data_IF_436946565642
#
_entry.id   IF_436946565642
#
_cell.length_a   1.000
_cell.length_b   1.000
_cell.length_c   1.000
_cell.angle_alpha   90.00
_cell.angle_beta   90.00
_cell.angle_gamma   90.00
#
_symmetry.space_group_name_H-M   'P 1'
#
loop_
_entity.id
_entity.type
_entity.pdbx_description
1 polymer ?
#
# COMPACT_ATOMS: atom_id res chain seq x y z
N UNK A 1 18.43 5.90 23.87
CA UNK A 1 18.08 5.81 22.20
C UNK A 1 17.12 6.89 22.05
N UNK A 2 16.94 7.67 20.87
CA UNK A 2 16.11 8.87 20.49
C UNK A 2 14.84 7.84 19.59
N UNK A 3 13.88 7.75 20.40
CA UNK A 3 12.63 7.01 19.51
C UNK A 3 12.96 6.98 17.54
N UNK A 4 12.81 6.04 17.22
CA UNK A 4 12.94 6.59 15.88
C UNK A 4 11.50 6.69 14.81
N UNK A 5 10.14 6.23 15.91
CA UNK A 5 9.21 7.64 15.58
C UNK A 5 8.55 8.60 16.81
N UNK A 6 8.52 10.00 16.58
CA UNK A 6 8.01 10.31 17.22
C UNK A 6 6.39 10.44 17.39
N UNK A 7 5.96 12.08 17.82
CA UNK A 7 4.52 12.34 18.14
C UNK A 7 3.61 12.49 16.89
N UNK A 8 4.44 13.05 16.10
CA UNK A 8 3.93 13.07 14.99
C UNK A 8 3.54 11.98 13.58
N UNK A 9 4.23 10.93 13.89
CA UNK A 9 4.18 9.68 13.42
C UNK A 9 3.29 8.84 13.81
N UNK A 10 2.86 9.12 15.30
CA UNK A 10 1.64 8.64 15.85
C UNK A 10 0.05 9.44 15.28
N UNK A 11 0.60 10.64 15.38
CA UNK A 11 -0.99 11.37 15.19
C UNK A 11 -1.20 11.35 13.69
N UNK A 12 -0.32 10.99 12.58
CA UNK A 12 -0.76 10.81 10.83
C UNK A 12 -1.68 9.46 11.17
N UNK A 13 -0.83 8.10 11.98
CA UNK A 13 -1.49 7.31 12.05
C UNK A 13 -3.03 7.17 12.86
N UNK A 14 -3.04 8.41 13.46
CA UNK A 14 -4.44 8.07 14.36
C UNK A 14 -5.32 9.02 12.86
N UNK A 15 -4.73 10.01 12.37
CA UNK A 15 -5.81 11.06 11.25
C UNK A 15 -6.00 9.85 10.42
N UNK A 16 -4.78 8.85 9.67
CA UNK A 16 -5.75 7.74 8.65
C UNK A 16 -6.82 7.07 9.40
N UNK A 17 -6.61 6.78 10.77
CA UNK A 17 -8.27 6.21 11.94
C UNK A 17 -9.31 6.69 11.77
N UNK A 18 -9.01 8.02 11.53
CA UNK A 18 -10.29 8.65 11.81
C UNK A 18 -11.42 9.72 10.80
N UNK A 19 -10.30 9.70 9.88
CA UNK A 19 -10.39 9.82 8.23
C UNK A 19 -11.40 8.49 7.32
N UNK A 20 -10.90 7.54 7.86
CA UNK A 20 -11.38 6.31 7.91
C UNK A 20 -13.19 6.50 8.24
N UNK A 21 -12.73 6.17 8.93
CA UNK A 21 -13.99 6.18 10.24
C UNK A 21 -15.10 7.34 10.03
N UNK A 22 -14.71 8.23 9.39
CA UNK A 22 -15.72 9.69 9.17
C UNK A 22 -16.57 9.42 8.08
N UNK A 23 -15.49 8.82 7.08
CA UNK A 23 -15.59 8.90 5.73
C UNK A 23 -16.65 8.08 5.56
N UNK A 24 -16.45 6.84 6.38
CA UNK A 24 -17.58 5.68 6.09
C UNK A 24 -18.87 5.68 7.15
N UNK A 25 -18.70 6.61 7.89
CA UNK A 25 -20.12 6.82 8.62
C UNK A 25 -21.13 8.03 7.60
N UNK A 26 -19.86 8.63 6.99
CA UNK A 26 -20.68 9.93 5.80
C UNK A 26 -21.22 8.95 4.62
N UNK A 27 -20.70 8.26 4.15
CA UNK A 27 -21.39 7.27 3.22
C UNK A 27 -22.15 6.30 3.60
N UNK A 28 -22.37 6.41 4.74
CA UNK A 28 -23.22 5.12 4.94
C UNK A 28 -23.16 3.96 4.49
N UNK A 29 -21.67 3.29 3.85
CA UNK A 29 -21.25 2.47 3.27
C UNK A 29 -19.50 2.43 3.09
N UNK A 30 -19.23 1.40 3.79
CA UNK A 30 -17.78 0.82 3.27
C UNK A 30 -17.16 0.24 4.45
N UNK A 31 -15.61 0.12 4.25
CA UNK A 31 -15.26 -1.03 5.28
C UNK A 31 -14.08 -0.05 6.34
N UNK A 32 -14.49 0.01 7.23
CA UNK A 32 -14.06 0.48 8.30
C UNK A 32 -12.46 0.16 9.28
N UNK A 33 -13.21 -1.13 9.58
CA UNK A 33 -12.41 -2.17 10.23
C UNK A 33 -10.79 -2.09 10.09
N UNK A 34 -10.70 -2.77 9.08
CA UNK A 34 -9.55 -2.89 7.84
C UNK A 34 -8.22 -1.62 7.93
N UNK A 35 -8.76 -0.52 7.65
CA UNK A 35 -8.56 1.02 7.22
C UNK A 35 -7.79 1.07 8.86
N UNK A 36 -9.03 1.01 9.82
CA UNK A 36 -8.60 1.62 11.10
C UNK A 36 -7.07 0.53 12.10
N UNK A 37 -7.02 -0.55 11.71
CA UNK A 37 -5.88 -1.56 11.97
C UNK A 37 -4.92 -1.42 11.09
N UNK A 38 -4.91 -1.14 10.10
CA UNK A 38 -3.48 -1.16 9.02
C UNK A 38 -3.02 0.50 8.92
N UNK A 39 -3.46 1.72 9.88
CA UNK A 39 -2.62 2.76 9.82
C UNK A 39 -1.49 2.64 9.84
N UNK A 40 -0.85 2.13 10.70
CA UNK A 40 0.50 2.19 10.97
C UNK A 40 1.10 1.28 9.28
N UNK A 41 0.50 0.70 8.84
CA UNK A 41 1.39 0.14 7.71
C UNK A 41 1.28 1.13 6.97
N UNK A 42 0.17 1.37 6.31
CA UNK A 42 0.42 2.52 5.63
C UNK A 42 0.89 3.77 5.74
N UNK A 43 0.95 4.33 6.88
CA UNK A 43 1.82 5.38 7.18
C UNK A 43 2.64 5.17 6.97
N UNK A 44 3.45 4.29 7.62
CA UNK A 44 5.05 4.14 7.15
C UNK A 44 5.57 3.69 6.48
N UNK A 45 4.68 3.13 5.29
CA UNK A 45 5.00 2.77 3.53
C UNK A 45 5.17 4.05 3.01
N UNK A 46 3.75 4.62 3.06
CA UNK A 46 4.34 6.13 2.27
C UNK A 46 4.75 7.02 2.66
N UNK A 47 5.02 7.62 3.96
CA UNK A 47 6.03 8.04 4.69
C UNK A 47 7.63 7.90 4.69
N UNK A 48 8.18 6.62 4.85
CA UNK A 48 9.21 6.18 5.31
C UNK A 48 9.93 5.35 4.09
N UNK A 49 8.69 4.18 3.55
CA UNK A 49 9.57 2.77 3.00
C UNK A 49 9.49 3.16 1.21
N UNK A 50 8.21 4.10 0.64
CA UNK A 50 8.35 3.74 -0.57
C UNK A 50 9.16 4.85 -1.12
N UNK A 51 9.86 4.53 -2.49
CA UNK A 51 10.23 5.36 -3.11
C UNK A 51 9.07 6.12 -4.73
N UNK A 52 8.55 7.39 -3.94
CA UNK A 52 7.54 7.75 -4.66
C UNK A 52 7.99 9.16 -4.66
N UNK A 53 6.95 10.13 -6.08
CA UNK A 53 6.48 11.43 -6.27
C UNK A 53 5.32 11.85 -5.99
N UNK A 54 4.56 11.85 -5.17
CA UNK A 54 3.33 12.29 -5.17
C UNK A 54 3.11 13.27 -6.04
N UNK A 55 3.79 14.20 -6.32
CA UNK A 55 3.98 15.69 -7.57
C UNK A 55 3.68 15.04 -9.53
N UNK A 56 4.07 13.31 -9.23
CA UNK A 56 4.49 12.87 -10.38
C UNK A 56 4.36 11.24 -10.18
N UNK A 57 2.85 10.80 -9.84
CA UNK A 57 2.94 9.70 -9.91
C UNK A 57 2.92 9.08 -11.03
N UNK A 58 3.13 9.39 -11.85
CA UNK A 58 3.70 8.54 -13.47
C UNK A 58 5.30 8.39 -13.29
N UNK A 59 5.53 8.56 -12.47
CA UNK A 59 7.50 8.25 -12.49
C UNK A 59 7.32 6.95 -12.82
N UNK A 60 8.43 6.55 -14.01
CA UNK A 60 8.76 4.86 -14.38
C UNK A 60 9.00 4.23 -13.15
N UNK A 61 9.99 4.89 -12.35
CA UNK A 61 11.36 4.03 -11.44
C UNK A 61 10.51 4.15 -9.92
N UNK A 62 9.29 4.79 -9.74
CA UNK A 62 8.89 4.90 -8.66
C UNK A 62 8.52 3.34 -7.91
N UNK A 63 8.16 2.88 -6.84
CA UNK A 63 7.99 2.06 -5.91
C UNK A 63 6.63 1.19 -6.29
N UNK A 64 6.04 0.89 -6.62
CA UNK A 64 4.73 -0.23 -6.46
C UNK A 64 3.76 0.00 -5.44
N UNK A 65 2.99 0.44 -5.23
CA UNK A 65 2.14 -0.24 -4.14
C UNK A 65 0.31 -0.70 -4.58
N UNK A 66 0.25 -2.00 -4.52
CA UNK A 66 -0.76 -2.69 -4.32
C UNK A 66 -2.10 -2.60 -3.51
N UNK A 67 -2.78 -2.14 -3.49
CA UNK A 67 -3.99 -2.84 -2.08
C UNK A 67 -4.55 -3.78 -2.68
N UNK A 68 -4.14 -4.63 -2.63
CA UNK A 68 -5.19 -6.12 -3.34
C UNK A 68 -6.38 -6.47 -2.06
N UNK A 69 -6.53 -6.15 -0.95
CA UNK A 69 -7.49 -6.28 0.16
C UNK A 69 -8.29 -4.64 -0.24
N UNK A 70 -8.81 -4.33 -1.36
CA UNK A 70 -9.15 -3.29 -1.79
C UNK A 70 -10.46 -3.05 -1.60
N UNK A 71 -11.40 -3.24 -0.23
CA UNK A 71 -12.42 -3.31 0.26
C UNK A 71 -11.68 -2.04 1.02
N UNK A 72 -10.68 -2.03 1.46
CA UNK A 72 -10.26 -1.03 2.96
C UNK A 72 -9.59 0.09 2.02
N UNK A 73 -10.35 0.62 0.97
CA UNK A 73 -10.18 1.38 -0.07
C UNK A 73 -9.66 2.87 0.59
N UNK A 74 -10.26 3.59 1.70
CA UNK A 74 -9.96 4.39 2.34
C UNK A 74 -9.07 4.63 3.38
N UNK A 75 -8.43 3.41 3.28
CA UNK A 75 -6.68 3.56 3.85
C UNK A 75 -6.06 4.28 3.13
N UNK A 76 -5.94 3.57 1.98
CA UNK A 76 -5.04 3.84 0.66
C UNK A 76 -5.59 5.81 0.17
N UNK A 77 -6.54 5.81 0.25
CA UNK A 77 -7.02 7.13 -0.07
C UNK A 77 -6.71 8.34 1.10
N UNK A 78 -6.83 8.09 2.58
CA UNK A 78 -6.53 8.61 3.30
C UNK A 78 -4.52 8.47 3.44
N UNK A 79 -3.99 7.50 3.21
CA UNK A 79 -2.95 7.75 2.86
C UNK A 79 -1.98 8.59 1.40
N UNK A 80 -2.77 8.68 0.30
CA UNK A 80 -2.67 9.22 -0.58
C UNK A 80 -3.08 10.81 -0.40
N UNK A 81 -4.09 11.42 -0.05
CA UNK A 81 -4.47 12.59 0.51
C UNK A 81 -3.16 13.08 1.64
N UNK A 82 -2.69 12.56 2.30
CA UNK A 82 -1.73 12.88 3.72
C UNK A 82 -0.38 13.30 2.83
N UNK A 83 -0.35 12.27 2.04
CA UNK A 83 1.07 12.36 1.16
C UNK A 83 1.29 13.57 -0.30
N UNK A 84 -0.13 13.68 -0.43
CA UNK A 84 -0.07 14.94 -1.61
C UNK A 84 -0.53 14.59 -2.98
N UNK A 85 -1.01 13.43 -3.25
CA UNK A 85 -1.30 12.92 -4.67
C UNK A 85 -2.10 13.90 -5.35
N UNK A 86 -2.85 15.18 -4.51
CA UNK A 86 -3.85 15.62 -5.06
C UNK A 86 -5.47 15.35 -4.78
N UNK A 87 -5.49 14.40 -3.81
CA UNK A 87 -6.81 13.81 -2.92
C UNK A 87 -7.32 14.84 -2.11
N UNK A 88 -7.87 15.78 -2.50
CA UNK A 88 -8.78 16.65 -1.55
C UNK A 88 -9.35 16.37 0.08
N UNK A 89 -9.70 16.63 1.01
CA UNK A 89 -10.81 16.20 2.00
C UNK A 89 -12.26 16.39 1.92
N UNK A 90 -12.74 17.19 0.42
CA UNK A 90 -13.83 17.01 -0.15
C UNK A 90 -13.98 16.10 -1.00
N UNK A 91 -12.61 15.35 -1.54
CA UNK A 91 -12.68 13.63 -2.13
C UNK A 91 -13.39 12.86 -1.24
N UNK A 92 -12.15 13.07 -0.30
CA UNK A 92 -12.59 11.93 1.40
C UNK A 92 -14.05 12.32 1.76
N UNK A 93 -14.48 12.84 1.77
CA UNK A 93 -16.53 13.07 2.14
C UNK A 93 -17.29 12.81 0.75
N UNK A 94 -16.82 12.41 -0.40
CA UNK A 94 -17.79 12.15 -1.09
C UNK A 94 -16.78 10.44 -1.54
N UNK A 95 -16.22 10.21 -0.22
CA UNK A 95 -16.16 8.91 -0.42
C UNK A 95 -17.44 7.53 -1.21
N UNK A 96 -17.49 6.88 -2.00
CA UNK A 96 -18.42 6.47 -2.45
C UNK A 96 -19.45 7.01 -2.83
N UNK A 97 -19.28 7.83 -3.46
CA UNK A 97 -20.74 9.00 -3.96
C UNK A 97 -20.50 8.77 -5.63
N UNK A 98 -21.50 9.28 -6.10
CA UNK A 98 -21.70 9.45 -7.66
C UNK A 98 -20.67 10.20 -8.33
N UNK A 99 -19.63 9.74 -9.32
CA UNK A 99 -18.49 10.81 -9.77
C UNK A 99 -17.46 11.34 -8.80
N UNK A 100 -17.26 10.67 -7.60
CA UNK A 100 -16.25 10.93 -6.79
C UNK A 100 -14.76 10.37 -7.47
N UNK A 101 -13.67 10.76 -7.01
CA UNK A 101 -12.23 10.10 -6.88
C UNK A 101 -11.88 9.70 -5.87
N UNK A 102 -13.17 8.80 -5.15
CA UNK A 102 -13.01 7.60 -4.04
C UNK A 102 -14.01 6.80 -4.36
N UNK A 103 -13.66 6.27 -5.39
CA UNK A 103 -14.90 4.82 -5.51
C UNK A 103 -14.84 3.93 -4.54
N UNK A 104 -15.55 2.71 -4.29
CA UNK A 104 -15.71 2.34 -3.24
C UNK A 104 -14.76 1.05 -2.68
N UNK A 105 -14.14 1.00 -3.94
CA UNK A 105 -12.79 -0.13 -4.41
C UNK A 105 -12.02 1.06 -5.30
N UNK A 106 -10.37 0.65 -5.55
CA UNK A 106 -9.66 1.59 -5.80
C UNK A 106 -9.70 1.39 -7.57
N UNK A 107 -9.61 2.49 -8.14
CA UNK A 107 -10.06 2.30 -9.75
C UNK A 107 -8.27 3.07 -10.39
N UNK A 108 -7.92 3.01 -11.16
CA UNK A 108 -6.59 3.08 -11.98
C UNK A 108 -7.07 3.99 -13.22
N UNK A 109 -6.56 5.05 -13.37
CA UNK A 109 -6.96 5.85 -14.09
C UNK A 109 -8.20 6.99 -13.40
N UNK A 110 -8.64 6.80 -12.46
CA UNK A 110 -9.67 7.90 -11.75
C UNK A 110 -8.73 8.60 -10.54
N UNK A 111 -8.27 7.69 -10.07
CA UNK A 111 -7.70 8.62 -8.73
C UNK A 111 -5.84 8.12 -8.91
N UNK A 112 -5.29 9.49 -8.80
CA UNK A 112 -3.80 9.17 -8.58
C UNK A 112 -3.07 8.46 -8.01
N UNK A 113 -2.12 7.67 -7.90
CA UNK A 113 -1.43 6.86 -6.72
C UNK A 113 -2.30 5.54 -6.62
N UNK A 114 -3.15 5.42 -7.22
CA UNK A 114 -3.78 3.79 -7.75
C UNK A 114 -3.24 3.14 -8.70
N UNK A 115 -2.55 2.14 -8.45
CA UNK A 115 -1.45 1.50 -10.00
C UNK A 115 -2.38 0.75 -10.42
N UNK A 116 -3.60 0.21 -10.07
CA UNK A 116 -4.62 -1.25 -10.66
C UNK A 116 -5.55 -0.52 -9.83
N UNK A 117 -6.73 -1.00 -10.63
CA UNK A 117 -8.37 -1.22 -9.66
C UNK A 117 -8.01 -2.62 -9.37
N UNK A 118 -8.64 -2.83 -8.07
CA UNK A 118 -8.17 -3.88 -7.24
C UNK A 118 -9.86 -4.11 -6.19
N UNK A 119 -10.61 -4.78 -5.56
CA UNK A 119 -11.60 -5.37 -5.26
C UNK A 119 -12.17 -6.74 -5.00
N UNK A 120 -12.03 -7.38 -6.46
CA UNK A 120 -12.06 -8.37 -6.79
C UNK A 120 -11.43 -9.12 -5.73
N UNK A 121 -11.30 -10.04 -4.53
CA UNK A 121 -10.07 -10.77 -3.87
C UNK A 121 -8.99 -11.60 -4.85
N UNK A 122 -7.41 -11.43 -4.34
CA UNK A 122 -6.95 -12.19 -5.11
C UNK A 122 -6.33 -11.38 -6.04
N UNK A 123 -6.96 -10.94 -6.83
CA UNK A 123 -6.35 -10.12 -8.18
C UNK A 123 -5.09 -9.26 -8.16
N UNK A 124 -5.17 -8.09 -7.16
CA UNK A 124 -3.30 -7.50 -6.75
C UNK A 124 -2.50 -8.12 -6.24
N UNK A 125 -3.13 -9.65 -5.69
CA UNK A 125 -1.82 -10.25 -5.57
C UNK A 125 -1.01 -10.79 -6.78
N UNK A 126 -1.49 -11.45 -7.96
CA UNK A 126 -1.24 -11.35 -9.02
C UNK A 126 -0.87 -10.57 -9.85
N UNK A 127 -1.48 -9.51 -10.18
CA UNK A 127 -1.03 -8.06 -10.41
C UNK A 127 0.31 -7.89 -10.17
N UNK A 128 0.26 -7.85 -8.78
CA UNK A 128 2.10 -7.08 -7.87
C UNK A 128 2.53 -7.87 -8.40
N UNK A 129 2.68 -9.25 -8.91
CA UNK A 129 3.80 -10.19 -9.50
C UNK A 129 3.97 -9.55 -10.67
N UNK A 130 2.49 -9.75 -11.82
CA UNK A 130 2.96 -9.23 -12.69
C UNK A 130 3.99 -7.61 -12.94
N UNK A 131 3.90 -6.76 -11.99
CA UNK A 131 4.33 -5.38 -11.83
C UNK A 131 6.09 -5.86 -11.53
N UNK A 132 6.26 -6.18 -10.47
CA UNK A 132 7.51 -7.17 -10.24
C UNK A 132 8.34 -7.63 -11.02
N UNK A 133 7.11 -8.83 -12.07
CA UNK A 133 8.13 -9.63 -13.68
C UNK A 133 8.34 -8.39 -14.51
N UNK A 134 7.53 -7.41 -14.77
CA UNK A 134 7.49 -6.30 -15.62
C UNK A 134 8.89 -6.00 -15.14
N UNK A 135 9.36 -4.97 -13.65
CA UNK A 135 10.33 -4.43 -13.70
C UNK A 135 11.73 -5.22 -13.61
N UNK A 136 11.85 -6.60 -13.38
CA UNK A 136 12.74 -7.40 -13.71
C UNK A 136 13.15 -7.73 -15.12
N UNK A 137 12.45 -7.41 -15.96
CA UNK A 137 12.47 -7.38 -17.46
C UNK A 137 13.26 -6.40 -18.08
N UNK A 138 12.65 -4.99 -17.65
CA UNK A 138 13.13 -3.95 -18.36
C UNK A 138 14.09 -3.25 -17.16
N UNK A 139 14.87 -3.73 -16.17
CA UNK A 139 16.13 -3.89 -15.46
C UNK A 139 17.27 -4.86 -16.27
N UNK A 140 16.65 -5.86 -16.40
CA UNK A 140 17.57 -6.42 -17.51
C UNK A 140 17.79 -5.89 -18.85
N UNK A 141 16.58 -5.66 -19.72
CA UNK A 141 16.85 -5.11 -20.77
C UNK A 141 17.43 -3.38 -20.67
N UNK A 142 17.57 -2.47 -19.96
CA UNK A 142 17.78 -0.95 -20.44
C UNK A 142 19.08 -0.86 -19.15
N UNK A 143 19.08 -1.53 -18.09
CA UNK A 143 20.43 -1.15 -17.36
C UNK A 143 21.48 -1.71 -18.12
N UNK A 144 22.35 -0.95 -17.93
CA UNK A 144 24.14 -1.03 -17.95
C UNK A 144 25.27 -1.50 -16.98
N UNK A 145 26.05 -1.85 -17.02
CA UNK A 145 27.16 -1.72 -15.90
C UNK A 145 27.41 -0.05 -15.80
N UNK A 146 27.62 0.52 -14.51
CA UNK A 146 27.66 1.59 -14.08
C UNK A 146 26.18 2.67 -14.09
N UNK A 147 24.88 2.42 -14.42
CA UNK A 147 24.03 2.48 -14.86
C UNK A 147 22.64 1.39 -14.59
N UNK A 148 21.97 2.15 -13.58
CA UNK A 148 20.70 1.60 -13.29
C UNK A 148 19.48 2.51 -13.55
N UNK A 149 18.94 2.27 -14.39
CA UNK A 149 17.54 3.44 -14.37
C UNK A 149 16.52 2.72 -14.12
N UNK A 150 16.31 1.33 -13.67
CA UNK A 150 15.34 0.50 -13.22
C UNK A 150 15.63 0.14 -12.23
N UNK A 151 15.41 0.52 -11.51
CA UNK A 151 15.69 -0.35 -9.84
C UNK A 151 14.17 -0.35 -9.12
N UNK A 152 13.10 -0.24 -8.99
CA UNK A 152 12.06 -0.01 -8.15
C UNK A 152 11.48 -1.18 -7.54
N UNK A 153 10.83 -1.16 -6.28
CA UNK A 153 9.68 -2.34 -5.46
C UNK A 153 8.58 -2.27 -6.25
N UNK A 154 7.73 -3.64 -5.83
CA UNK A 154 6.72 -3.33 -5.51
C UNK A 154 5.99 -4.11 -4.25
N UNK A 155 5.29 -3.55 -3.74
CA UNK A 155 4.89 -3.89 -2.43
C UNK A 155 3.44 -3.83 -2.63
N UNK A 156 2.54 -5.00 -1.98
CA UNK A 156 0.98 -5.61 -1.72
C UNK A 156 1.07 -5.77 -0.65
N UNK A 157 -0.09 -4.83 -0.37
CA UNK A 157 -1.02 -4.95 1.23
C UNK A 157 -2.25 -6.17 0.74
N UNK A 158 -2.46 -7.27 1.32
CA UNK A 158 -3.38 -8.46 1.47
C UNK A 158 -3.77 -8.81 2.41
N UNK A 159 -4.85 -9.55 2.39
CA UNK A 159 -5.86 -9.84 3.26
C UNK A 159 -6.18 -11.52 3.82
N UNK A 160 -6.73 -12.23 4.42
CA UNK A 160 -6.85 -13.27 4.57
C UNK A 160 -7.79 -14.07 3.51
N UNK A 161 -8.55 -12.79 3.12
CA UNK A 161 -9.21 -12.87 2.00
C UNK A 161 -8.83 -13.45 0.50
N UNK A 162 -7.69 -12.52 0.31
CA UNK A 162 -6.73 -12.58 -0.77
C UNK A 162 -6.24 -13.67 -0.76
N UNK A 163 -5.47 -14.26 0.06
CA UNK A 163 -4.89 -15.73 0.35
C UNK A 163 -5.45 -16.71 0.48
N UNK A 164 -6.67 -17.06 0.16
CA UNK A 164 -8.04 -18.40 0.19
C UNK A 164 -7.98 -18.06 -1.47
N UNK A 165 -7.79 -16.97 -1.81
CA UNK A 165 -7.83 -16.87 -3.46
C UNK A 165 -6.88 -18.05 -4.21
N UNK A 166 -7.53 -18.80 -5.09
CA UNK A 166 -6.64 -19.87 -5.77
C UNK A 166 -5.89 -19.07 -6.63
N UNK A 167 -6.23 -17.93 -7.12
CA UNK A 167 -5.37 -16.96 -8.38
C UNK A 167 -4.00 -16.50 -7.22
N UNK A 168 -3.62 -16.14 -6.15
CA UNK A 168 -2.81 -16.00 -5.35
C UNK A 168 -2.36 -16.67 -5.05
N UNK A 169 -2.31 -18.18 -5.08
CA UNK A 169 -1.75 -19.45 -4.69
C UNK A 169 -0.93 -19.47 -5.92
N UNK A 170 -1.25 -19.50 -7.16
CA UNK A 170 -0.92 -19.65 -8.34
C UNK A 170 0.15 -18.46 -8.65
N UNK A 171 -0.05 -16.96 -8.29
CA UNK A 171 0.93 -16.10 -8.46
C UNK A 171 2.14 -16.21 -7.51
N UNK A 172 1.80 -16.59 -6.16
CA UNK A 172 2.78 -16.60 -5.38
C UNK A 172 3.33 -17.97 -5.60
N UNK A 173 3.14 -19.13 -6.39
CA UNK A 173 4.28 -20.40 -6.66
C UNK A 173 5.06 -19.75 -7.90
N UNK A 174 4.53 -18.71 -8.82
CA UNK A 174 5.69 -18.43 -9.64
C UNK A 174 6.32 -17.50 -9.54
N UNK A 175 5.84 -16.58 -8.82
CA UNK A 175 7.17 -15.56 -7.93
C UNK A 175 8.10 -15.71 -7.46
N UNK A 176 7.64 -16.86 -6.60
CA UNK A 176 8.75 -17.62 -6.21
C UNK A 176 9.74 -18.63 -6.81
N UNK A 177 9.41 -19.03 -8.10
CA UNK A 177 9.74 -19.80 -8.98
C UNK A 177 10.78 -19.33 -9.47
N UNK A 178 10.43 -17.98 -9.93
CA UNK A 178 11.41 -16.55 -10.71
C UNK A 178 11.73 -16.22 -9.68
N UNK A 179 11.92 -16.11 -8.72
CA UNK A 179 12.71 -15.14 -7.48
C UNK A 179 13.12 -13.68 -7.48
N UNK A 180 11.89 -13.36 -7.93
CA UNK A 180 11.16 -12.16 -8.02
C UNK A 180 11.85 -11.40 -6.22
N UNK A 181 12.74 -10.93 -6.37
CA UNK A 181 13.42 -10.67 -5.13
C UNK A 181 13.23 -9.09 -4.30
N UNK A 182 12.13 -8.02 -5.62
CA UNK A 182 12.07 -6.57 -5.11
C UNK A 182 10.42 -6.56 -5.15
N UNK A 183 9.70 -8.50 -4.58
CA UNK A 183 8.45 -8.26 -4.45
C UNK A 183 7.75 -8.07 -3.57
N UNK A 184 7.20 -7.54 -2.27
CA UNK A 184 6.88 -7.77 -0.87
C UNK A 184 5.37 -7.70 -0.96
N UNK A 185 4.86 -8.67 -0.41
CA UNK A 185 3.40 -8.53 0.43
C UNK A 185 3.37 -8.76 1.48
N UNK A 186 2.48 -8.15 2.59
CA UNK A 186 2.04 -7.50 3.62
C UNK A 186 1.10 -8.05 3.69
N UNK A 187 1.10 -9.04 4.80
CA UNK A 187 -0.12 -10.27 4.72
C UNK A 187 -0.94 -9.75 6.35
N UNK A 188 -2.25 -9.17 6.18
CA UNK A 188 -3.00 -8.43 7.51
C UNK A 188 -3.56 -9.69 7.79
N UNK A 189 -2.90 -10.44 9.38
CA UNK A 189 -3.32 -11.69 9.49
C UNK A 189 -4.17 -11.14 11.02
N UNK A 190 -5.42 -10.84 10.61
CA UNK A 190 -6.28 -10.30 11.73
C UNK A 190 -7.06 -11.32 12.25
N UNK A 191 -7.14 -12.63 11.71
CA UNK A 191 -7.80 -13.66 12.12
C UNK A 191 -9.06 -13.46 11.59
N UNK A 192 -10.25 -12.53 10.86
CA UNK A 192 -11.29 -12.23 10.58
C UNK A 192 -11.59 -11.80 9.33
N UNK A 193 -12.50 -12.93 8.94
CA UNK A 193 -13.24 -12.27 7.49
C UNK A 193 -14.91 -12.05 7.63
N UNK A 194 -15.40 -11.81 6.34
CA UNK A 194 -17.16 -11.92 6.77
C UNK A 194 -17.58 -12.31 7.51
N UNK A 195 -17.82 -13.65 7.82
CA UNK A 195 -18.29 -14.63 8.45
C UNK A 195 -17.84 -14.95 9.72
N UNK A 196 -17.04 -14.15 10.05
CA UNK A 196 -16.47 -14.24 11.27
C UNK A 196 -15.00 -14.62 11.76
N UNK A 197 -14.69 -15.53 12.60
CA UNK A 197 -13.15 -16.38 12.75
C UNK A 197 -12.42 -16.85 11.16
N UNK A 198 -11.28 -16.43 11.05
CA UNK A 198 -10.92 -17.16 9.69
C UNK A 198 -11.16 -19.13 10.30
N UNK A 199 -10.87 -19.23 11.69
CA UNK A 199 -10.93 -20.86 11.45
C UNK A 199 -11.94 -21.24 11.70
N UNK A 200 -13.10 -20.56 11.20
CA UNK A 200 -14.21 -21.31 10.20
C UNK A 200 -13.79 -22.01 8.60
N UNK A 201 -12.70 -21.66 7.99
CA UNK A 201 -12.44 -21.93 7.10
C UNK A 201 -11.44 -22.16 6.38
N UNK A 202 -10.09 -21.34 7.31
CA UNK A 202 -9.00 -20.82 6.90
C UNK A 202 -7.62 -21.40 7.91
N UNK A 203 -7.21 -22.33 8.17
CA UNK A 203 -6.92 -23.00 9.38
C UNK A 203 -5.15 -23.75 9.26
N UNK A 204 -4.94 -23.02 8.12
CA UNK A 204 -3.43 -23.35 7.16
C UNK A 204 -2.18 -22.92 7.95
N UNK A 205 -1.04 -23.68 8.05
CA UNK A 205 -0.07 -22.60 8.25
C UNK A 205 0.41 -21.77 6.41
N UNK A 206 -0.15 -20.55 6.85
CA UNK A 206 0.43 -19.69 5.60
C UNK A 206 1.90 -19.55 5.48
N UNK A 207 2.55 -19.20 6.31
CA UNK A 207 3.97 -19.11 6.54
C UNK A 207 4.91 -19.93 5.78
N UNK A 208 4.22 -21.74 6.51
CA UNK A 208 4.92 -22.63 5.89
C UNK A 208 4.53 -22.85 4.11
N UNK A 209 3.37 -22.80 3.92
CA UNK A 209 3.20 -22.54 2.37
C UNK A 209 3.77 -21.56 2.07
N UNK A 210 4.20 -20.54 2.15
CA UNK A 210 5.19 -20.01 1.62
C UNK A 210 6.33 -19.84 1.79
N UNK A 211 7.05 -20.46 2.41
CA UNK A 211 8.61 -20.96 2.57
C UNK A 211 8.50 -22.26 1.45
N UNK A 212 7.41 -23.15 1.06
CA UNK A 212 7.44 -24.06 0.57
C UNK A 212 7.42 -23.77 -1.09
N UNK A 213 6.53 -22.16 -0.93
CA UNK A 213 6.88 -21.81 -2.54
C UNK A 213 8.02 -21.19 -2.80
N UNK A 214 9.08 -20.90 -1.95
CA UNK A 214 10.46 -20.75 -2.12
C UNK A 214 9.89 -18.99 -1.85
N UNK A 215 9.36 -18.39 -1.06
CA UNK A 215 9.40 -17.10 -0.40
C UNK A 215 10.25 -16.93 1.13
N UNK A 216 10.57 -15.83 1.20
CA UNK A 216 10.87 -15.40 2.29
C UNK A 216 9.74 -15.20 3.52
N UNK A 217 9.78 -15.24 4.88
CA UNK A 217 8.85 -15.18 5.44
C UNK A 217 9.12 -14.13 6.72
N UNK A 218 8.98 -12.91 6.85
CA UNK A 218 9.10 -12.09 8.09
C UNK A 218 7.85 -12.23 8.95
N UNK A 219 8.20 -11.94 10.64
CA UNK A 219 7.25 -11.67 11.07
C UNK A 219 7.19 -10.42 11.63
N UNK A 220 6.25 -9.65 11.87
CA UNK A 220 6.40 -8.09 11.72
C UNK A 220 5.91 -7.92 13.39
N UNK A 221 5.14 -9.02 13.88
CA UNK A 221 4.65 -8.67 15.22
C UNK A 221 3.35 -7.93 15.13
N UNK A 222 3.09 -7.17 16.31
CA UNK A 222 1.87 -6.24 16.61
C UNK A 222 1.99 -5.25 15.35
N UNK A 223 0.94 -4.80 14.74
CA UNK A 223 1.01 -3.49 13.88
C UNK A 223 1.49 -2.33 14.33
N UNK A 224 1.03 -2.50 15.58
CA UNK A 224 1.26 -0.93 16.65
C UNK A 224 2.75 -0.67 17.36
N UNK A 225 3.21 -2.10 16.95
CA UNK A 225 5.09 -1.99 17.28
C UNK A 225 5.46 -1.11 16.18
N UNK A 226 5.73 -0.11 16.40
CA UNK A 226 6.08 0.63 14.44
C UNK A 226 7.33 0.53 14.83
N UNK A 227 8.20 0.53 15.87
CA UNK A 227 9.91 -0.16 15.77
C UNK A 227 10.28 -1.83 15.12
N UNK A 228 9.04 -2.48 15.78
CA UNK A 228 9.50 -3.90 15.43
C UNK A 228 8.56 -4.14 13.91
N UNK A 229 7.74 -3.32 13.39
CA UNK A 229 6.81 -3.31 11.77
C UNK A 229 8.21 -2.75 11.16
N UNK A 230 8.65 -1.59 11.46
CA UNK A 230 9.63 -0.42 10.66
C UNK A 230 11.07 -1.53 10.48
N UNK A 231 11.00 -2.33 11.44
CA UNK A 231 12.84 -3.55 11.09
C UNK A 231 12.01 -4.45 10.17
N UNK A 232 11.02 -4.94 10.36
CA UNK A 232 10.13 -6.16 9.55
C UNK A 232 10.15 -5.52 8.19
N UNK A 233 9.81 -4.39 7.87
CA UNK A 233 9.67 -4.05 6.57
C UNK A 233 10.82 -3.49 6.37
N UNK A 234 12.14 -2.93 7.04
CA UNK A 234 13.51 -3.11 6.28
C UNK A 234 14.00 -4.34 6.02
N UNK A 235 13.80 -5.47 6.72
CA UNK A 235 13.95 -6.58 6.32
C UNK A 235 13.82 -7.32 5.10
N UNK A 236 12.49 -7.22 4.72
CA UNK A 236 11.43 -7.52 3.63
C UNK A 236 12.50 -6.08 2.58
N UNK A 237 12.73 -5.55 2.69
CA UNK A 237 13.37 -4.32 1.68
C UNK A 237 14.70 -4.97 1.21
N UNK A 238 15.47 -5.60 1.88
CA UNK A 238 16.74 -6.28 1.88
C UNK A 238 16.33 -7.32 0.55
N UNK A 239 17.02 -7.57 -0.18
CA UNK A 239 16.75 -8.90 -1.21
C UNK A 239 18.15 -9.70 -1.15
N UNK A 240 17.69 -11.06 -1.47
CA UNK A 240 18.70 -12.47 -1.06
C UNK A 240 17.97 -13.27 -2.53
N UNK A 241 17.15 -12.03 -3.57
CA UNK A 241 16.61 -12.75 -5.04
C UNK A 241 15.43 -13.82 -4.97
N UNK A 242 14.49 -13.95 -3.31
CA UNK A 242 13.58 -14.40 -2.77
C UNK A 242 12.54 -13.17 -2.78
N UNK A 243 10.95 -13.21 -3.16
CA UNK A 243 9.85 -12.74 -2.85
C UNK A 243 10.10 -12.53 -1.42
N UNK A 244 9.00 -11.99 -0.85
CA UNK A 244 9.11 -11.73 0.90
C UNK A 244 7.36 -11.40 1.35
N UNK A 245 7.13 -12.70 2.06
CA UNK A 245 6.20 -12.12 2.98
C UNK A 245 6.37 -11.61 4.32
N UNK A 246 5.49 -10.57 4.52
CA UNK A 246 5.62 -9.78 5.64
C UNK A 246 4.33 -10.21 6.40
N UNK A 247 4.09 -11.05 7.40
CA UNK A 247 3.20 -11.25 8.54
C UNK A 247 2.97 -10.16 9.63
N UNK A 248 1.56 -9.03 9.42
CA UNK A 248 1.46 -8.51 10.69
C UNK A 248 0.14 -8.78 11.12
N UNK A 249 0.14 -9.31 12.64
CA UNK A 249 -0.95 -9.49 13.02
C UNK A 249 -1.59 -7.94 13.74
N UNK A 250 -2.47 -7.67 13.38
CA UNK A 250 -3.49 -7.30 13.67
C UNK A 250 -4.76 -7.29 14.67
N UNK A 251 -5.23 -6.35 14.90
CA UNK A 251 -6.83 -6.44 15.80
C UNK A 251 -8.22 -5.30 14.70
N UNK A 252 -8.77 -6.36 13.68
CA UNK A 252 -9.81 -5.69 12.92
C UNK A 252 -11.03 -4.71 13.49
N UNK A 253 -10.32 -3.35 13.37
CA UNK A 253 -11.29 -1.90 14.28
C UNK A 253 -10.51 -1.88 15.28
N UNK A 254 -9.28 -1.79 15.77
CA UNK A 254 -8.19 -1.61 16.90
C UNK A 254 -8.79 -0.64 17.52
N UNK A 255 -8.84 -0.52 18.61
CA UNK A 255 -9.17 0.34 19.33
C UNK A 255 -10.79 0.74 19.54
N UNK A 256 -11.94 0.72 18.72
CA UNK A 256 -12.93 0.90 18.56
C UNK A 256 -14.18 -0.21 19.74
N UNK A 257 -14.63 1.05 20.49
CA UNK A 257 -15.20 -0.35 21.95
C UNK A 257 -16.27 -0.57 21.25
N UNK A 258 -16.65 -2.17 21.77
CA UNK A 258 -17.53 -3.03 21.02
C UNK A 258 -17.89 -3.21 19.28
N UNK A 259 -16.67 -2.88 18.51
CA UNK A 259 -16.77 -3.10 17.56
C UNK A 259 -14.95 -4.00 17.20
N UNK A 260 -14.28 -3.78 18.23
CA UNK A 260 -12.72 -4.41 17.72
C UNK A 260 -12.99 -5.84 17.81
N UNK A 261 -12.03 -6.71 16.64
CA UNK A 261 -12.25 -7.94 16.65
C UNK A 261 -12.79 -8.52 15.74
N UNK A 262 -14.21 -7.69 16.09
CA UNK A 262 -15.82 -8.49 15.18
C UNK A 262 -15.85 -8.23 13.61
N UNK A 263 -15.87 -9.36 13.27
CA UNK A 263 -16.49 -8.99 11.66
C UNK A 263 -17.48 -8.48 11.35
N UNK A 264 -18.57 -8.05 12.39
CA UNK A 264 -19.44 -6.65 11.55
C UNK A 264 -18.70 -5.27 11.68
N UNK A 265 -17.46 -5.56 11.98
CA UNK A 265 -16.86 -4.15 11.70
C UNK A 265 -15.81 -4.32 10.51
N UNK A 266 -15.96 -5.35 9.68
CA UNK A 266 -15.30 -5.35 8.49
C UNK A 266 -16.13 -4.40 7.06
N UNK A 267 -17.05 -4.79 7.16
CA UNK A 267 -18.24 -4.03 5.92
C UNK A 267 -19.35 -3.39 6.41
N UNK A 268 -19.55 -2.84 7.28
CA UNK A 268 -20.42 -1.73 7.98
C UNK A 268 -19.79 -0.48 8.96
N UNK A 269 -20.80 0.81 8.61
CA UNK A 269 -20.57 1.32 9.02
C UNK A 269 -20.25 0.78 11.09
N UNK A 270 -19.15 1.52 11.52
CA UNK A 270 -19.32 1.30 13.18
C UNK A 270 -20.42 1.99 13.54
N UNK A 271 -21.13 2.72 13.43
CA UNK A 271 -21.86 3.81 14.24
C UNK A 271 -21.49 5.16 15.09
N UNK A 272 -22.20 5.93 14.87
CA UNK A 272 -22.01 6.97 15.79
C UNK A 272 -21.26 7.08 16.79
N UNK A 273 -22.02 6.95 17.68
CA UNK A 273 -21.57 6.17 19.40
C UNK A 273 -19.97 5.64 19.49
N UNK A 274 -19.77 4.57 18.42
CA UNK A 274 -18.90 3.86 18.41
C UNK A 274 -17.51 4.92 18.22
N UNK A 275 -17.66 5.37 16.96
CA UNK A 275 -16.89 6.64 16.40
C UNK A 275 -16.30 7.58 17.32
N UNK A 276 -17.63 8.24 17.66
CA UNK A 276 -17.32 9.03 18.90
C UNK A 276 -16.42 8.58 20.35
N UNK A 277 -16.93 7.60 20.86
CA UNK A 277 -15.92 6.71 21.97
C UNK A 277 -14.32 6.33 21.48
N UNK A 278 -14.22 6.04 19.67
CA UNK A 278 -12.91 5.50 19.47
C UNK A 278 -11.97 7.20 19.27
N UNK A 279 -13.13 8.24 18.94
CA UNK A 279 -12.17 8.97 19.19
C UNK A 279 -11.55 9.69 20.43
N UNK A 280 -12.34 9.58 21.31
CA UNK A 280 -12.12 9.87 22.96
C UNK A 280 -11.11 8.84 23.37
N UNK A 281 -10.43 7.72 22.89
CA UNK A 281 -9.91 6.86 23.26
C UNK A 281 -8.39 7.28 22.58
N UNK A 282 -8.68 7.72 21.44
CA UNK A 282 -7.00 8.38 20.99
C UNK A 282 -6.54 9.75 21.11
N UNK A 283 -7.88 10.29 22.12
CA UNK A 283 -7.61 12.00 22.32
C UNK A 283 -7.98 12.79 21.49
N UNK A 284 -8.42 12.48 20.34
CA UNK A 284 -9.12 13.36 19.81
C UNK A 284 -10.83 13.96 20.18
N UNK A 285 -11.41 15.54 19.62
CA UNK A 285 -12.26 15.96 20.00
C UNK A 285 -13.56 14.78 19.06
N UNK A 286 -14.47 14.30 20.03
CA UNK A 286 -15.50 13.51 19.19
C UNK A 286 -16.34 13.90 18.22
N UNK A 287 -16.33 14.91 18.09
CA UNK A 287 -17.69 16.35 17.57
C UNK A 287 -16.83 16.50 16.14
N UNK A 288 -15.60 16.52 15.94
CA UNK A 288 -14.89 17.20 14.91
C UNK A 288 -14.62 15.89 13.92
N UNK A 289 -15.48 15.87 12.70
CA UNK A 289 -14.99 15.10 11.35
C UNK A 289 -14.02 15.47 10.35
N UNK A 290 -13.48 14.64 9.95
CA UNK A 290 -12.42 14.81 8.73
C UNK A 290 -11.17 15.89 9.30
N UNK A 291 -11.15 15.61 10.67
CA UNK A 291 -9.80 16.49 11.27
C UNK A 291 -8.29 16.27 10.37
N UNK A 292 -7.44 17.13 10.08
CA UNK A 292 -6.15 16.96 9.98
C UNK A 292 -5.39 17.61 10.45
N UNK A 293 -4.80 17.54 11.65
CA UNK A 293 -3.59 18.42 12.10
C UNK A 293 -2.53 18.90 11.11
N UNK A 294 -2.36 20.46 11.90
CA UNK A 294 -1.11 21.05 10.72
C UNK A 294 0.14 20.52 10.56
N UNK A 295 0.47 19.64 11.58
CA UNK A 295 1.86 18.86 11.73
C UNK A 295 1.82 18.08 11.15
N UNK A 296 0.61 17.08 10.71
CA UNK A 296 0.40 16.20 9.78
C UNK A 296 0.30 16.45 8.38
N UNK A 297 0.01 17.17 8.38
CA UNK A 297 -0.10 18.47 7.01
C UNK A 297 1.37 19.06 6.63
N UNK A 298 2.24 19.06 7.30
CA UNK A 298 3.87 19.85 7.18
C UNK A 298 4.34 18.25 6.86
N UNK A 299 4.27 17.22 7.79
CA UNK A 299 5.06 16.05 7.87
C UNK A 299 4.60 15.27 6.18
N UNK A 300 3.50 15.40 5.66
CA UNK A 300 3.18 14.97 4.55
C UNK A 300 3.83 15.76 3.52
N UNK A 301 3.92 17.03 3.58
CA UNK A 301 4.70 18.17 2.72
C UNK A 301 6.61 17.62 2.47
N UNK A 302 7.05 17.27 3.94
CA UNK A 302 8.14 16.42 4.00
C UNK A 302 8.46 15.48 3.02
N UNK A 303 7.52 14.46 2.97
CA UNK A 303 6.98 12.85 2.49
C UNK A 303 7.13 13.28 -0.04
N UNK A 304 6.19 14.72 0.79
CA UNK A 304 6.25 15.07 -1.22
C UNK A 304 7.57 16.15 -1.34
N UNK A 305 8.48 16.14 -0.67
CA UNK A 305 9.74 16.88 -1.23
C UNK A 305 10.70 16.03 -0.97
N UNK A 306 11.36 15.04 -0.01
CA UNK A 306 11.80 14.03 -0.74
C UNK A 306 11.54 12.67 -1.79
N UNK A 307 10.04 12.92 -1.94
CA UNK A 307 9.95 11.71 -3.08
C UNK A 307 10.47 13.08 -4.35
N UNK A 308 10.20 14.19 -4.22
CA UNK A 308 10.60 15.04 -5.80
C UNK A 308 12.18 15.15 -5.46
N UNK A 309 13.22 14.84 -4.62
CA UNK A 309 14.39 14.76 -4.51
C UNK A 309 14.86 13.14 -5.50
N UNK A 310 14.12 12.31 -4.86
CA UNK A 310 14.70 11.25 -5.47
C UNK A 310 14.10 10.69 -7.02
N UNK A 311 13.14 11.62 -7.30
CA UNK A 311 12.87 11.62 -8.77
C UNK A 311 14.22 12.53 -9.45
N UNK A 312 14.19 14.01 -9.02
CA UNK A 312 15.43 14.71 -8.99
C UNK A 312 16.73 13.46 -9.62
N UNK A 313 17.14 12.68 -8.80
CA UNK A 313 18.30 12.17 -8.74
C UNK A 313 18.10 11.17 -9.42
N UNK A 314 17.02 10.17 -9.57
CA UNK A 314 16.80 9.92 -10.72
C UNK A 314 16.77 10.39 -11.96
N UNK A 315 16.46 11.10 -12.49
CA UNK A 315 16.07 12.09 -13.33
C UNK A 315 18.21 12.16 -14.09
N UNK A 316 18.55 12.80 -13.18
CA UNK A 316 20.32 12.69 -13.22
C UNK A 316 21.25 11.33 -13.95
N UNK A 317 20.58 10.27 -12.90
CA UNK A 317 20.80 8.79 -13.19
C UNK A 317 20.28 8.80 -14.77
N UNK A 318 19.12 9.08 -15.30
CA UNK A 318 18.56 8.84 -16.57
C UNK A 318 19.64 9.70 -17.80
N UNK A 319 19.42 10.55 -16.93
CA UNK A 319 20.37 11.65 -18.38
C UNK A 319 21.80 11.25 -18.79
N UNK A 320 22.22 10.48 -17.73
CA UNK A 320 24.15 9.93 -17.62
C UNK A 320 23.76 8.53 -18.90
N UNK A 321 23.11 7.55 -18.28
CA UNK A 321 22.40 6.26 -19.04
C UNK A 321 22.12 6.95 -20.26
N UNK A 322 21.62 7.93 -20.46
CA UNK A 322 20.44 8.56 -22.11
C UNK A 322 22.19 8.76 -22.92
N UNK A 323 23.32 9.72 -22.40
CA UNK A 323 24.11 9.83 -22.67
C UNK A 323 25.44 8.61 -23.37
N UNK A 324 25.41 7.65 -22.39
CA UNK A 324 26.05 7.01 -22.61
C UNK A 324 25.64 5.78 -24.02
N UNK A 325 24.31 5.68 -23.54
CA UNK A 325 23.86 4.21 -24.24
C UNK A 325 22.51 5.26 -24.95
N UNK A 326 22.70 6.10 -26.37
CA UNK A 326 21.55 7.22 -26.93
C UNK A 326 20.59 6.02 -28.18
N UNK A 327 21.09 4.86 -28.02
CA UNK A 327 19.98 3.81 -29.33
C UNK A 327 19.04 3.01 -28.06
N UNK A 328 19.19 2.65 -26.75
CA UNK A 328 18.61 2.07 -25.92
C UNK A 328 17.71 3.25 -25.44
N UNK A 329 18.18 4.21 -25.18
CA UNK A 329 17.43 5.85 -24.91
C UNK A 329 16.35 5.92 -25.50
N UNK A 330 16.52 5.79 -27.02
CA UNK A 330 15.48 5.48 -27.77
C UNK A 330 14.33 4.58 -28.14
N UNK A 331 14.61 3.14 -27.91
CA UNK A 331 14.11 2.15 -27.68
C UNK A 331 12.93 2.12 -26.26
N UNK A 332 13.51 2.62 -25.05
CA UNK A 332 13.18 3.26 -23.93
C UNK A 332 12.18 4.26 -24.43
N UNK A 333 12.20 5.48 -24.64
CA UNK A 333 11.78 6.66 -24.79
C UNK A 333 10.18 6.24 -25.73
N UNK A 334 10.41 5.31 -26.88
CA UNK A 334 9.65 5.06 -27.63
C UNK A 334 9.06 3.81 -27.10
N UNK A 335 8.86 3.08 -25.85
CA UNK A 335 8.83 1.91 -25.01
C UNK A 335 7.64 2.68 -24.15
N UNK A 336 8.28 3.60 -23.34
CA UNK A 336 7.41 4.19 -22.43
C UNK A 336 5.89 5.44 -23.48
N UNK A 337 6.51 5.82 -24.57
CA UNK A 337 5.57 6.96 -25.24
C UNK A 337 4.69 5.85 -25.82
N UNK A 338 4.01 4.43 -25.66
CA UNK A 338 3.13 3.86 -26.25
C UNK A 338 3.29 3.34 -27.99
N UNK A 339 4.59 3.42 -28.25
CA UNK A 339 4.69 3.67 -29.78
C UNK A 339 5.44 2.65 -30.06
N UNK A 340 4.63 1.61 -31.20
CA UNK A 340 5.33 0.39 -31.86
C UNK A 340 6.19 0.81 -32.99
N UNK A 341 7.36 0.14 -33.30
CA UNK A 341 8.48 0.35 -33.94
C UNK A 341 8.23 0.94 -35.52
N UNK A 342 8.65 1.72 -36.46
CA UNK A 342 8.44 1.55 -37.77
C UNK A 342 8.81 0.18 -38.37
N UNK A 343 7.69 0.51 -39.54
CA UNK A 343 7.22 -0.75 -40.14
C UNK A 343 7.32 -2.03 -39.49
N UNK A 344 6.43 -2.09 -38.54
CA UNK A 344 5.99 -3.34 -37.53
C UNK A 344 4.77 -3.99 -37.93
N UNK A 345 3.97 -3.56 -38.76
CA UNK A 345 2.99 -4.04 -39.92
C UNK A 345 3.01 -4.51 -41.24
#
# INVERSE_FOLDING_TARGET
MEATFDRVDRLAIDTIRTLAMDAVERARSGHPGTPVALAPVAWLLFSRFLRHDPGDPDWPDRDRFVLSCGHASMLLYAALHLTGYGLTLDDLRSFRQWGSRTPGHPEHGLTPGVEITTGPLGQGCSASVGMALAEAHLAAAFNRPGHEVVDHRTWALVSDGDLMEGVAHEAASLAGHLRLGKLVWIWDDNRITIEGSTDLAFSEDVLARFRALGWRTVDAGDVNDLERLAAALEEARTSDGRPTLVRVRSVIAWGVPGKEGDASSHGAPLGGEAVRAAKERLGWDPETEFAVPEEVRERGREVARRGAALRAAWRERLEAWTAAHPDLAAEWRRRLAGELPQGWD
#
